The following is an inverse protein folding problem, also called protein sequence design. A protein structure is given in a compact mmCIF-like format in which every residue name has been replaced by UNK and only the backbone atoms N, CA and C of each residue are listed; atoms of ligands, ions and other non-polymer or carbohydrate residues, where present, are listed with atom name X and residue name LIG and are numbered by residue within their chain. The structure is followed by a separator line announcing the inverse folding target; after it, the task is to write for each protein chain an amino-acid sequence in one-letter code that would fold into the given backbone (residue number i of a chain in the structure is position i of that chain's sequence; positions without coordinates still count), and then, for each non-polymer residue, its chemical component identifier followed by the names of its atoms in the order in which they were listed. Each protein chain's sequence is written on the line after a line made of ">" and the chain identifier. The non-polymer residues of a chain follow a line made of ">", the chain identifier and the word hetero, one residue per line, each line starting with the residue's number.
data_IF_411279397885
#
_entry.id   IF_411279397885
#
_cell.length_a   1.000
_cell.length_b   1.000
_cell.length_c   1.000
_cell.angle_alpha   90.00
_cell.angle_beta   90.00
_cell.angle_gamma   90.00
#
_symmetry.space_group_name_H-M   'P 1'
#
loop_
_entity.id
_entity.type
_entity.pdbx_description
1 polymer ?
#
# COMPACT_ATOMS: atom_id res chain seq x y z
N UNK A 1 -12.15 -12.53 -17.86
CA UNK A 1 -12.92 -11.72 -17.58
C UNK A 1 -12.95 -10.57 -18.85
N UNK A 2 -13.56 -9.39 -18.88
CA UNK A 2 -13.35 -8.39 -20.15
C UNK A 2 -12.15 -7.31 -19.01
N UNK A 3 -11.20 -7.52 -20.28
CA UNK A 3 -9.82 -6.60 -20.06
C UNK A 3 -9.91 -5.44 -20.15
N UNK A 4 -9.52 -4.00 -19.56
CA UNK A 4 -10.00 -3.27 -20.29
C UNK A 4 -8.26 -2.47 -20.11
N UNK A 5 -7.71 -1.47 -21.28
CA UNK A 5 -6.51 -1.65 -20.93
C UNK A 5 -6.65 0.26 -20.21
N UNK A 6 -5.79 0.26 -19.87
CA UNK A 6 -5.79 1.39 -19.27
C UNK A 6 -4.80 2.04 -18.85
N UNK A 7 -4.49 3.12 -19.36
CA UNK A 7 -3.25 4.30 -19.50
C UNK A 7 -2.38 4.44 -17.93
N UNK A 8 -1.21 4.18 -17.47
CA UNK A 8 -0.95 4.70 -16.34
C UNK A 8 0.68 5.45 -16.36
N UNK A 9 0.80 6.42 -16.06
CA UNK A 9 1.94 7.24 -15.82
C UNK A 9 3.35 6.11 -15.85
N UNK A 10 4.63 6.61 -16.40
CA UNK A 10 5.83 5.54 -16.50
C UNK A 10 6.04 5.64 -15.08
N UNK A 11 5.95 6.59 -14.18
CA UNK A 11 6.71 6.38 -12.83
C UNK A 11 5.88 5.77 -11.70
N UNK A 12 4.62 5.16 -12.45
CA UNK A 12 3.68 4.39 -11.70
C UNK A 12 3.73 3.27 -11.98
N UNK A 13 4.31 2.68 -13.35
CA UNK A 13 4.42 1.55 -14.09
C UNK A 13 6.05 1.25 -13.60
N UNK A 14 7.49 1.89 -13.39
CA UNK A 14 7.93 1.49 -12.66
C UNK A 14 8.20 0.92 -11.24
N UNK A 15 7.13 1.84 -10.38
CA UNK A 15 7.16 1.21 -9.54
C UNK A 15 6.34 0.17 -9.04
N UNK A 16 5.27 -0.45 -9.90
CA UNK A 16 4.22 -1.41 -9.95
C UNK A 16 5.68 -2.89 -10.55
N UNK A 17 6.27 -2.13 -11.66
CA UNK A 17 7.72 -3.25 -12.06
C UNK A 17 8.52 -3.64 -10.84
N UNK A 18 8.94 -2.61 -10.10
CA UNK A 18 10.07 -3.20 -9.01
C UNK A 18 9.15 -3.67 -7.77
N UNK A 19 7.66 -3.83 -7.77
CA UNK A 19 7.30 -4.38 -6.87
C UNK A 19 6.13 -5.86 -7.53
N UNK A 20 7.03 -6.13 -8.88
CA UNK A 20 6.54 -7.38 -9.54
C UNK A 20 7.68 -8.86 -8.80
N UNK A 21 7.25 -9.94 -8.79
CA UNK A 21 7.44 -11.42 -8.42
C UNK A 21 7.67 -11.55 -9.83
N UNK A 22 8.72 -12.34 -10.11
CA UNK A 22 9.01 -13.30 -11.32
C UNK A 22 7.16 -13.92 -11.77
N UNK A 23 6.59 -14.36 -11.25
CA UNK A 23 5.57 -15.27 -11.56
C UNK A 23 4.58 -14.61 -11.30
N UNK A 24 4.10 -13.57 -11.05
CA UNK A 24 2.74 -12.56 -11.48
C UNK A 24 2.98 -12.02 -12.53
N UNK A 25 1.07 -11.87 -13.22
CA UNK A 25 0.90 -11.01 -14.20
C UNK A 25 0.79 -9.36 -13.59
N UNK A 26 0.63 -8.74 -14.30
CA UNK A 26 0.47 -7.24 -14.47
C UNK A 26 -1.09 -6.86 -13.68
N UNK A 27 -1.64 -7.88 -13.94
CA UNK A 27 -3.60 -8.00 -13.52
C UNK A 27 -3.31 -8.36 -12.09
N UNK A 28 -2.70 -9.13 -11.54
CA UNK A 28 -2.17 -9.88 -10.33
C UNK A 28 -1.62 -9.30 -9.49
N UNK A 29 -0.79 -8.24 -10.14
CA UNK A 29 -0.19 -7.31 -9.47
C UNK A 29 -1.25 -6.05 -8.86
N UNK A 30 -2.19 -5.93 -9.97
CA UNK A 30 -3.07 -4.79 -9.51
C UNK A 30 -3.91 -5.62 -8.44
N UNK A 31 -4.21 -6.44 -8.80
CA UNK A 31 -5.68 -7.25 -8.01
C UNK A 31 -5.11 -7.74 -6.55
N UNK A 32 -4.06 -8.10 -6.27
CA UNK A 32 -2.92 -8.12 -4.80
C UNK A 32 -3.79 -7.13 -3.60
N UNK A 33 -3.08 -5.43 -4.13
CA UNK A 33 -3.88 -4.58 -2.88
C UNK A 33 -4.92 -4.12 -2.90
N UNK A 34 -5.50 -4.39 -4.22
CA UNK A 34 -7.09 -4.42 -3.80
C UNK A 34 -7.84 -5.41 -3.85
N UNK A 35 -7.65 -6.66 -3.71
CA UNK A 35 -7.94 -7.96 -2.75
C UNK A 35 -7.85 -7.82 -1.64
N UNK A 36 -6.71 -7.19 -0.88
CA UNK A 36 -6.50 -6.77 0.36
C UNK A 36 -8.24 -5.70 0.98
N UNK A 37 -8.99 -5.11 0.28
CA UNK A 37 -9.98 -4.63 -0.07
C UNK A 37 -11.08 -5.21 0.72
N UNK A 38 -10.89 -6.59 1.19
CA UNK A 38 -12.17 -7.52 2.20
C UNK A 38 -11.78 -6.93 3.94
N UNK A 39 -9.80 -6.27 3.90
CA UNK A 39 -10.16 -5.87 4.89
C UNK A 39 -10.89 -4.10 4.98
N UNK A 40 -11.37 -4.08 5.38
CA UNK A 40 -12.75 -2.70 5.43
C UNK A 40 -11.35 -2.13 6.44
N UNK A 41 -10.53 -1.33 5.89
CA UNK A 41 -9.59 -0.88 7.16
C UNK A 41 -10.30 0.44 7.94
N UNK A 42 -11.59 0.20 7.70
CA UNK A 42 -12.79 0.74 8.66
C UNK A 42 -12.83 0.25 9.49
N UNK A 43 -13.09 -1.30 9.53
CA UNK A 43 -13.06 -2.47 10.55
C UNK A 43 -11.92 -2.77 10.64
N UNK A 44 -10.89 -2.10 10.70
CA UNK A 44 -9.87 -1.83 11.62
C UNK A 44 -9.78 -0.72 12.67
N UNK A 45 -10.78 0.23 11.95
CA UNK A 45 -10.68 1.82 12.28
C UNK A 45 -11.18 2.17 13.83
N UNK A 46 -10.25 1.64 14.91
CA UNK A 46 -11.06 1.33 16.26
C UNK A 46 -10.77 0.24 16.88
N UNK A 47 -10.26 -1.46 16.40
CA UNK A 47 -9.90 -1.93 16.87
C UNK A 47 -8.92 -2.10 17.50
N UNK A 48 -7.83 -1.30 17.98
CA UNK A 48 -6.55 -0.67 18.50
C UNK A 48 -7.10 -0.50 19.64
N UNK A 49 -6.69 -0.67 20.52
CA UNK A 49 -6.33 -0.14 22.26
C UNK A 49 -5.37 1.70 22.17
N UNK A 50 -5.85 2.34 22.99
CA UNK A 50 -5.15 3.58 23.23
C UNK A 50 -4.09 3.27 22.90
N UNK A 51 -3.15 2.37 23.59
CA UNK A 51 -1.95 2.08 23.68
C UNK A 51 -1.37 1.40 22.71
N UNK A 52 -2.12 0.57 21.98
CA UNK A 52 -1.78 0.32 20.29
C UNK A 52 -2.01 1.49 19.77
N UNK A 53 -2.56 2.76 19.64
CA UNK A 53 -3.14 3.66 18.74
C UNK A 53 -1.87 4.71 19.16
N UNK A 54 -1.01 5.23 20.39
CA UNK A 54 0.06 5.77 20.46
C UNK A 54 1.06 5.16 20.21
N UNK A 55 1.34 3.95 20.31
CA UNK A 55 2.66 3.31 19.66
C UNK A 55 2.42 3.11 17.87
N UNK A 56 1.54 3.45 17.39
CA UNK A 56 1.31 3.59 15.94
C UNK A 56 1.74 4.64 15.74
N UNK A 57 1.13 5.89 16.64
CA UNK A 57 1.46 7.07 15.64
C UNK A 57 2.94 7.40 16.28
N UNK A 58 3.47 7.09 17.19
CA UNK A 58 4.96 7.13 17.20
C UNK A 58 5.79 6.40 16.63
N UNK A 59 5.53 5.35 15.69
CA UNK A 59 6.21 4.57 14.82
C UNK A 59 5.62 5.50 13.36
N UNK A 60 4.70 5.92 13.40
CA UNK A 60 4.27 6.96 11.71
C UNK A 60 5.31 8.38 12.29
N UNK A 61 5.39 8.81 13.29
CA UNK A 61 5.84 10.24 13.58
C UNK A 61 7.77 10.08 13.18
N UNK A 62 8.05 8.95 13.95
CA UNK A 62 9.34 8.72 13.40
C UNK A 62 10.02 7.90 12.06
N UNK A 63 8.79 7.77 11.75
CA UNK A 63 9.21 6.89 10.24
C UNK A 63 9.42 8.58 9.37
N UNK A 64 8.02 9.60 9.27
CA UNK A 64 8.19 11.06 8.82
C UNK A 64 9.45 11.56 9.17
N UNK A 65 9.81 11.75 10.34
CA UNK A 65 11.35 12.71 10.32
C UNK A 65 12.44 12.21 9.65
N UNK A 66 12.18 10.73 9.55
CA UNK A 66 13.68 9.78 8.51
C UNK A 66 13.06 10.32 7.44
N UNK A 67 12.10 10.43 6.93
CA UNK A 67 11.89 10.97 5.39
C UNK A 67 12.17 12.51 4.79
N UNK A 68 11.67 13.14 6.42
CA UNK A 68 11.93 14.67 6.46
C UNK A 68 13.60 14.96 6.21
N UNK A 69 14.20 13.74 7.55
CA UNK A 69 15.90 14.17 7.66
C UNK A 69 16.68 13.54 6.00
N UNK A 70 15.75 13.15 5.03
CA UNK A 70 16.61 12.51 4.10
C UNK A 70 15.94 13.65 2.93
N UNK A 71 15.46 14.65 2.96
CA UNK A 71 14.82 15.31 1.86
C UNK A 71 16.00 16.94 1.89
#
# INVERSE_FOLDING_TARGET
>A
MPTKTIGVREEAYERLRARKRDDESFSDLIDRPIDESEGDWREGFGSLSAEEADSLREAVAASCDRFDESA
#
